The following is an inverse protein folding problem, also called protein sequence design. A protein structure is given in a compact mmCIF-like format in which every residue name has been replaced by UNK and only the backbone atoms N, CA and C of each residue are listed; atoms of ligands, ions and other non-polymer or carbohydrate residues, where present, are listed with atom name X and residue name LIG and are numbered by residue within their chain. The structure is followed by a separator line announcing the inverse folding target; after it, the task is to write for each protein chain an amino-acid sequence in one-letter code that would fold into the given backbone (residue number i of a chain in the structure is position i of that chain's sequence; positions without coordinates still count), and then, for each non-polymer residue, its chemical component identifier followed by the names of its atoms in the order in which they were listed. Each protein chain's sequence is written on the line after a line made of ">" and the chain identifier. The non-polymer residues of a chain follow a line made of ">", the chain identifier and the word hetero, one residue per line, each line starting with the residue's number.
data_IF_912197355812
#
_entry.id   IF_912197355812
#
_cell.length_a   1.000
_cell.length_b   1.000
_cell.length_c   1.000
_cell.angle_alpha   90.00
_cell.angle_beta   90.00
_cell.angle_gamma   90.00
#
_symmetry.space_group_name_H-M   'P 1'
#
loop_
_entity.id
_entity.type
_entity.pdbx_description
1 polymer ?
#
# COMPACT_ATOMS: atom_id res chain seq x y z
N UNK A 1 6.11 -7.70 -6.94
CA UNK A 1 4.52 -7.45 -6.85
C UNK A 1 4.42 -5.97 -7.47
N UNK A 2 2.98 -5.99 -8.27
CA UNK A 2 2.82 -4.88 -8.70
C UNK A 2 2.22 -3.51 -7.96
N UNK A 3 2.88 -2.44 -7.80
CA UNK A 3 2.54 -1.12 -6.80
C UNK A 3 2.84 0.11 -7.59
N UNK A 4 1.93 0.95 -7.29
CA UNK A 4 1.90 2.43 -7.33
C UNK A 4 1.37 3.08 -6.69
N UNK A 5 1.83 4.53 -6.85
CA UNK A 5 1.81 5.70 -5.53
C UNK A 5 0.38 6.45 -6.81
N UNK A 6 -0.78 6.85 -5.38
CA UNK A 6 -1.92 7.33 -6.34
C UNK A 6 -2.13 8.64 -5.37
N UNK A 7 -1.92 9.77 -6.20
CA UNK A 7 -1.98 11.05 -5.38
C UNK A 7 -3.99 10.97 -5.05
N UNK A 8 -3.88 11.71 -4.21
CA UNK A 8 -5.37 11.85 -3.83
C UNK A 8 -5.78 12.96 -2.51
N UNK A 9 -6.16 14.01 -2.77
CA UNK A 9 -6.40 15.05 -1.31
C UNK A 9 -5.34 15.37 -0.51
N UNK A 10 -4.04 16.09 -1.94
CA UNK A 10 -3.17 16.56 -0.97
C UNK A 10 -1.99 15.22 -0.74
N UNK A 11 -2.36 14.23 -0.82
CA UNK A 11 -1.72 12.74 0.03
C UNK A 11 -1.42 12.11 -1.60
N UNK A 12 -0.28 11.09 -0.51
CA UNK A 12 0.22 9.93 -1.87
C UNK A 12 -0.06 8.51 -0.82
N UNK A 13 -1.13 7.94 -1.54
CA UNK A 13 -1.24 6.37 -1.26
C UNK A 13 -0.35 5.40 -1.85
N UNK A 14 0.06 4.78 -1.30
CA UNK A 14 1.03 3.60 -1.60
C UNK A 14 -0.04 2.52 -2.01
N UNK A 15 0.05 1.58 -2.95
CA UNK A 15 -1.15 0.66 -3.09
C UNK A 15 0.11 -0.64 -3.87
N UNK A 16 -0.71 -1.99 -3.42
CA UNK A 16 -0.22 -3.27 -3.97
C UNK A 16 -1.49 -3.52 -4.96
N UNK A 17 -0.88 -4.33 -5.74
CA UNK A 17 -2.25 -5.11 -6.13
C UNK A 17 -1.54 -6.74 -6.13
N UNK A 18 -2.85 -7.08 -5.37
CA UNK A 18 -2.52 -8.55 -4.84
C UNK A 18 -4.31 -9.19 -4.49
N UNK A 19 -4.21 -10.27 -3.86
CA UNK A 19 -5.59 -11.36 -3.92
C UNK A 19 -6.30 -10.63 -2.44
N UNK A 20 -6.97 -10.36 -2.55
CA UNK A 20 -8.01 -9.99 -1.60
C UNK A 20 -8.77 -11.11 -0.60
N UNK A 21 -8.37 -11.39 0.63
CA UNK A 21 -8.71 -12.74 1.09
C UNK A 21 -9.90 -12.76 1.48
N UNK A 22 -11.10 -11.61 1.68
CA UNK A 22 -12.54 -11.83 1.85
C UNK A 22 -13.09 -12.14 0.50
N UNK A 23 -12.80 -11.74 -0.99
CA UNK A 23 -13.39 -12.06 -2.60
C UNK A 23 -12.53 -12.94 -3.15
N UNK A 24 -11.16 -13.32 -2.95
CA UNK A 24 -10.23 -14.36 -3.63
C UNK A 24 -10.18 -13.51 -4.80
N UNK A 25 -10.63 -12.10 -4.70
CA UNK A 25 -10.20 -11.02 -6.01
C UNK A 25 -9.07 -10.41 -5.74
N UNK A 26 -8.02 -10.33 -7.09
CA UNK A 26 -7.33 -9.01 -7.10
C UNK A 26 -7.00 -7.55 -7.17
N UNK A 27 -7.38 -7.05 -5.93
CA UNK A 27 -7.59 -5.67 -6.19
C UNK A 27 -6.42 -5.07 -5.85
N UNK A 28 -6.55 -3.60 -6.01
CA UNK A 28 -4.99 -2.48 -5.57
C UNK A 28 -5.87 -2.32 -3.48
N UNK A 29 -4.95 -2.69 -3.08
CA UNK A 29 -5.33 -2.59 -1.43
C UNK A 29 -3.97 -0.89 -1.41
N UNK A 30 -4.59 -0.11 -0.48
CA UNK A 30 -3.88 0.78 -0.04
C UNK A 30 -2.94 0.23 1.46
N UNK A 31 -1.67 0.52 1.68
CA UNK A 31 -1.14 -0.02 2.39
C UNK A 31 -0.27 0.97 2.97
N UNK A 32 0.04 2.27 2.69
CA UNK A 32 0.21 3.44 3.54
C UNK A 32 0.04 4.45 2.93
N UNK A 33 0.24 5.67 3.99
CA UNK A 33 -0.44 7.31 3.17
C UNK A 33 0.85 8.23 3.83
N UNK A 34 1.12 9.08 2.58
CA UNK A 34 2.18 9.85 3.50
C UNK A 34 1.70 11.23 2.32
N UNK A 35 2.36 12.66 2.80
CA UNK A 35 1.94 13.99 2.15
C UNK A 35 3.50 13.95 1.83
N UNK A 36 4.55 13.32 1.65
CA UNK A 36 5.78 13.39 1.12
C UNK A 36 5.81 12.41 -0.06
N UNK A 37 6.05 12.81 -1.35
CA UNK A 37 6.50 11.98 -2.46
C UNK A 37 7.55 11.07 -2.47
N UNK A 38 8.45 11.69 -2.18
CA UNK A 38 9.59 10.68 -2.38
C UNK A 38 9.40 9.63 -1.54
N UNK A 39 8.88 10.08 0.07
CA UNK A 39 8.54 8.91 0.64
C UNK A 39 7.86 7.67 0.18
N UNK A 40 6.51 8.06 -0.99
CA UNK A 40 5.49 7.22 -1.34
C UNK A 40 5.87 6.31 -2.24
N UNK A 41 7.59 7.16 -3.09
CA UNK A 41 8.26 6.17 -3.78
C UNK A 41 8.83 5.38 -3.92
N UNK A 42 9.16 5.57 -2.34
CA UNK A 42 10.81 4.41 -2.09
C UNK A 42 10.01 3.58 -1.57
N UNK A 43 8.60 3.56 -0.38
CA UNK A 43 7.51 2.54 -0.84
C UNK A 43 7.01 2.09 -1.88
N UNK A 44 7.08 2.70 -2.71
CA UNK A 44 6.60 1.93 -4.00
C UNK A 44 7.28 0.50 -4.06
N UNK A 45 8.68 1.15 -4.38
CA UNK A 45 10.12 0.60 -4.87
C UNK A 45 10.21 -0.54 -4.19
N UNK A 46 10.23 -0.68 -2.23
CA UNK A 46 10.19 -1.42 -1.63
C UNK A 46 9.58 -2.43 -2.00
N UNK A 47 7.77 -2.38 -2.43
CA UNK A 47 6.86 -3.48 -2.70
C UNK A 47 7.42 -4.18 -3.51
N UNK A 48 7.68 -3.34 -4.67
CA UNK A 48 8.16 -4.29 -6.32
C UNK A 48 9.87 -5.16 -5.95
N UNK A 49 10.55 -4.13 -5.30
CA UNK A 49 11.85 -5.26 -4.96
C UNK A 49 11.85 -6.55 -4.72
N UNK A 50 11.08 -6.75 -3.84
CA UNK A 50 11.34 -7.92 -3.34
C UNK A 50 9.66 -8.69 -2.95
N UNK A 51 9.74 -10.06 -2.61
CA UNK A 51 8.45 -10.27 -1.89
C UNK A 51 8.84 -10.22 -0.30
N UNK A 52 8.38 -8.78 -0.07
CA UNK A 52 7.54 -8.70 1.26
C UNK A 52 6.20 -8.99 1.83
N UNK A 53 6.00 -9.64 1.56
CA UNK A 53 4.80 -10.13 2.19
C UNK A 53 4.27 -9.60 3.58
N UNK A 54 5.23 -10.30 4.73
CA UNK A 54 5.19 -9.81 6.21
C UNK A 54 5.36 -8.39 6.28
N UNK A 55 6.10 -7.67 5.48
CA UNK A 55 6.06 -6.11 5.92
C UNK A 55 4.99 -5.27 5.55
N UNK A 56 4.35 -5.57 4.19
CA UNK A 56 3.46 -5.03 3.63
C UNK A 56 2.45 -5.32 4.33
N UNK A 57 1.72 -6.97 4.76
CA UNK A 57 0.45 -7.29 5.58
C UNK A 57 0.65 -5.99 6.85
N UNK A 58 2.23 -6.05 7.85
CA UNK A 58 1.94 -5.30 8.94
C UNK A 58 1.71 -3.72 8.55
N UNK A 59 2.59 -3.08 7.38
CA UNK A 59 1.86 -1.27 6.49
C UNK A 59 0.39 -1.57 6.42
N UNK A 60 -0.32 -2.85 6.15
CA UNK A 60 -1.41 -2.59 5.70
C UNK A 60 -2.34 -2.41 6.94
N UNK A 61 -2.00 -3.40 7.79
CA UNK A 61 -2.48 -3.49 8.98
C UNK A 61 -2.95 -1.82 10.15
N UNK A 62 -1.54 -1.66 10.01
CA UNK A 62 -1.54 -0.30 10.69
C UNK A 62 -2.35 1.33 10.07
N UNK A 63 -2.44 0.66 8.60
CA UNK A 63 -3.03 1.54 7.39
C UNK A 63 -4.25 1.65 8.40
N UNK A 64 -5.14 0.45 8.03
CA UNK A 64 -6.39 0.04 8.34
C UNK A 64 -6.89 0.36 9.90
N UNK A 65 -6.08 0.10 10.64
CA UNK A 65 -6.45 0.80 11.98
C UNK A 65 -6.14 2.06 12.50
N UNK A 66 -5.37 2.72 11.74
CA UNK A 66 -6.15 4.16 11.71
C UNK A 66 -7.00 5.18 10.61
N UNK A 67 -7.25 4.28 9.75
CA UNK A 67 -8.32 4.78 8.69
C UNK A 67 -9.37 3.97 9.07
N UNK A 68 -9.76 3.29 10.07
CA UNK A 68 -11.06 2.58 10.12
C UNK A 68 -11.64 2.66 11.03
N UNK A 69 -12.81 3.96 11.04
CA UNK A 69 -13.45 3.97 12.06
C UNK A 69 -14.75 3.68 12.29
#
# INVERSE_FOLDING_TARGET
>A
MLAQVKPENGKYLVQVYRTESNTGHKTWQTIAETEEQGLAIRLREFCRYKNHDSEIDTMRAYYLSTHNK
#
